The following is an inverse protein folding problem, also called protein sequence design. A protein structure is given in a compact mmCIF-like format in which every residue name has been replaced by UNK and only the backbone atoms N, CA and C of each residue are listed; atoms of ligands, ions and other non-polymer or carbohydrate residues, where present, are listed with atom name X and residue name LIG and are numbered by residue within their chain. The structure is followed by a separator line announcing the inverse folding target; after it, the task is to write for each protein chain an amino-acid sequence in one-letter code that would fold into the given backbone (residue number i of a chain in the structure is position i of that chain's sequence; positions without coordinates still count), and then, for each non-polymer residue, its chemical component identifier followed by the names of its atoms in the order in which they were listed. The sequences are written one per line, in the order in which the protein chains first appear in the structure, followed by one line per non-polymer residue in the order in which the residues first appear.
data_IF_854772596145
#
_entry.id   IF_854772596145
#
_cell.length_a   1.000
_cell.length_b   1.000
_cell.length_c   1.000
_cell.angle_alpha   90.00
_cell.angle_beta   90.00
_cell.angle_gamma   90.00
#
_symmetry.space_group_name_H-M   'P 1'
#
loop_
_entity.id
_entity.type
_entity.pdbx_description
1 polymer ?
#
# COMPACT_ATOMS: atom_id res chain seq x y z
N UNK A 1 -16.01 14.80 -11.56
CA UNK A 1 -15.75 14.28 -10.27
C UNK A 1 -15.94 15.55 -9.52
N UNK A 2 -16.97 15.89 -8.74
CA UNK A 2 -16.46 17.20 -7.54
C UNK A 2 -15.68 16.48 -6.77
N UNK A 3 -15.04 17.82 -6.66
CA UNK A 3 -13.44 18.19 -5.88
C UNK A 3 -14.24 17.91 -4.20
N UNK A 4 -13.53 17.19 -3.48
CA UNK A 4 -13.55 17.32 -2.39
C UNK A 4 -13.31 18.73 -1.67
N UNK A 5 -14.23 19.83 -1.01
CA UNK A 5 -13.61 20.64 -0.45
C UNK A 5 -12.23 20.90 0.09
N UNK A 6 -11.65 21.86 -0.65
CA UNK A 6 -9.88 21.91 -0.53
C UNK A 6 -9.95 23.65 0.21
N UNK A 7 -9.20 23.87 1.49
CA UNK A 7 -9.43 25.01 2.43
C UNK A 7 -8.72 24.78 3.70
N UNK A 8 -8.89 23.68 4.48
CA UNK A 8 -8.59 23.24 5.66
C UNK A 8 -7.24 22.82 5.89
N UNK A 9 -6.36 23.12 6.28
CA UNK A 9 -5.25 22.30 7.09
C UNK A 9 -4.74 21.20 7.25
N UNK A 10 -5.51 20.84 6.92
CA UNK A 10 -5.98 18.66 7.74
C UNK A 10 -5.89 18.21 6.26
N UNK A 11 -5.00 17.39 5.76
CA UNK A 11 -4.83 16.59 4.67
C UNK A 11 -5.43 15.25 4.84
N UNK A 12 -5.71 14.83 5.68
CA UNK A 12 -6.59 13.31 6.03
C UNK A 12 -7.65 14.10 7.10
N UNK A 13 -8.87 14.86 6.64
CA UNK A 13 -10.31 14.72 7.62
C UNK A 13 -11.38 13.85 7.91
N UNK A 14 -12.37 14.04 8.79
CA UNK A 14 -13.00 13.62 8.79
C UNK A 14 -14.51 13.76 8.08
N UNK A 15 -15.75 13.27 8.37
CA UNK A 15 -16.94 13.96 7.86
C UNK A 15 -17.39 15.75 8.25
N UNK A 16 -16.64 16.05 9.09
CA UNK A 16 -16.74 17.71 10.04
C UNK A 16 -15.42 18.21 9.26
N UNK A 17 -14.76 18.22 8.49
CA UNK A 17 -13.38 18.67 8.24
C UNK A 17 -12.51 18.76 9.29
N UNK A 18 -12.13 18.40 10.60
CA UNK A 18 -11.59 18.01 11.56
C UNK A 18 -11.04 16.87 11.42
N UNK A 19 -9.24 16.87 11.99
CA UNK A 19 -8.59 15.48 11.71
C UNK A 19 -8.94 14.17 13.13
N UNK A 20 -9.29 13.15 12.32
CA UNK A 20 -9.24 12.11 13.32
C UNK A 20 -8.60 11.83 14.71
N UNK A 21 -9.24 11.63 15.61
CA UNK A 21 -8.69 11.66 16.84
C UNK A 21 -7.98 10.60 16.88
N UNK A 22 -7.70 9.70 16.19
CA UNK A 22 -6.53 8.54 16.69
C UNK A 22 -6.19 8.11 15.28
N UNK A 23 -5.28 7.17 14.98
CA UNK A 23 -5.29 6.03 14.04
C UNK A 23 -5.72 5.17 14.18
N UNK A 24 -6.76 4.60 15.34
CA UNK A 24 -7.67 3.80 15.42
C UNK A 24 -8.88 3.74 15.15
N UNK A 25 -9.45 5.52 15.40
CA UNK A 25 -10.37 5.92 14.83
C UNK A 25 -10.46 6.00 13.65
N UNK A 26 -9.15 6.34 12.83
CA UNK A 26 -9.38 6.88 11.24
C UNK A 26 -9.51 4.66 10.83
N UNK A 27 -9.10 3.93 11.41
CA UNK A 27 -8.99 2.27 10.93
C UNK A 27 -10.49 1.83 11.02
N UNK A 28 -11.16 2.58 12.34
CA UNK A 28 -12.57 1.91 12.69
C UNK A 28 -13.51 2.36 11.43
N UNK A 29 -13.18 4.24 11.20
CA UNK A 29 -14.53 4.81 10.32
C UNK A 29 -14.08 3.70 8.81
N UNK A 30 -12.90 3.30 8.50
CA UNK A 30 -12.65 2.98 7.32
C UNK A 30 -12.84 1.74 6.94
N UNK A 31 -12.66 0.82 8.32
CA UNK A 31 -13.56 -0.32 8.22
C UNK A 31 -15.47 -0.24 8.09
N UNK A 32 -15.77 0.94 8.58
CA UNK A 32 -17.13 1.05 7.90
C UNK A 32 -17.45 1.91 6.93
N UNK A 33 -16.54 1.95 6.04
CA UNK A 33 -16.73 2.22 4.72
C UNK A 33 -16.61 1.23 3.80
N UNK A 34 -15.52 0.22 4.18
CA UNK A 34 -15.02 -0.96 3.56
C UNK A 34 -16.57 -1.97 3.74
N UNK A 35 -17.34 -1.94 4.93
CA UNK A 35 -18.12 -2.67 5.04
C UNK A 35 -19.70 -1.91 4.07
N UNK A 36 -19.78 -1.02 3.84
CA UNK A 36 -21.12 -0.34 3.24
C UNK A 36 -20.47 -0.13 2.05
N UNK A 37 -19.27 -0.47 1.54
CA UNK A 37 -18.89 -0.71 -0.03
C UNK A 37 -19.19 -2.23 -0.47
N UNK A 38 -19.32 -3.47 0.89
CA UNK A 38 -19.43 -4.59 0.31
C UNK A 38 -18.17 -5.02 0.07
N UNK A 39 -17.22 -4.36 0.24
CA UNK A 39 -15.77 -5.45 0.37
C UNK A 39 -15.00 -6.47 1.36
N UNK A 40 -14.20 -7.42 0.39
CA UNK A 40 -13.55 -8.53 1.65
C UNK A 40 -13.30 -7.77 3.05
N UNK A 41 -13.29 -8.85 4.03
CA UNK A 41 -12.79 -8.22 5.32
C UNK A 41 -11.18 -8.36 5.17
N UNK A 42 -10.71 -8.66 4.22
CA UNK A 42 -8.99 -8.42 4.11
C UNK A 42 -8.74 -6.93 3.71
N UNK A 43 -9.76 -5.98 2.77
CA UNK A 43 -9.69 -4.75 2.47
C UNK A 43 -9.17 -3.99 3.26
N UNK A 44 -8.45 -4.21 4.29
CA UNK A 44 -8.08 -2.97 5.70
C UNK A 44 -6.63 -2.15 5.33
N UNK A 45 -6.83 -0.51 6.13
CA UNK A 45 -5.73 0.43 6.34
C UNK A 45 -4.05 -0.81 5.43
N UNK A 46 -3.72 -1.02 6.76
CA UNK A 46 -2.61 -1.80 6.50
C UNK A 46 -2.23 -2.59 5.02
N UNK A 47 -3.25 -2.81 4.49
CA UNK A 47 -3.46 -4.47 3.21
C UNK A 47 -2.78 -2.93 2.10
N UNK A 48 -3.70 -1.78 2.01
CA UNK A 48 -3.02 -0.75 1.29
C UNK A 48 -1.94 -0.75 0.98
N UNK A 49 -1.30 -0.36 2.40
CA UNK A 49 0.47 -0.20 2.50
C UNK A 49 1.14 -1.26 2.14
N UNK A 50 0.76 -2.83 2.04
CA UNK A 50 1.24 -4.13 2.07
C UNK A 50 1.19 -3.81 0.22
N UNK A 51 0.23 -3.60 -0.58
CA UNK A 51 0.03 -4.05 -1.57
C UNK A 51 0.51 -2.30 -2.42
N UNK A 52 1.05 -1.35 -1.98
CA UNK A 52 1.87 -0.56 -2.56
C UNK A 52 3.37 -1.01 -2.82
N UNK A 53 3.90 -1.23 -1.51
CA UNK A 53 4.98 -2.10 -1.40
C UNK A 53 5.34 -2.94 -2.33
N UNK A 54 4.08 -4.32 -2.64
CA UNK A 54 4.24 -4.89 -3.72
C UNK A 54 4.01 -4.39 -4.71
N UNK A 55 3.74 -3.27 -5.43
CA UNK A 55 3.32 -3.03 -6.73
C UNK A 55 4.34 -2.34 -7.22
N UNK A 56 5.41 -1.28 -5.98
CA UNK A 56 6.62 -0.87 -6.29
C UNK A 56 8.04 -1.50 -6.61
N UNK A 57 7.64 -2.99 -5.85
CA UNK A 57 8.47 -4.34 -5.88
C UNK A 57 8.43 -4.74 -7.17
N UNK A 58 7.44 -5.29 -7.49
CA UNK A 58 7.13 -5.60 -9.12
C UNK A 58 7.82 -4.45 -10.00
N UNK A 59 7.59 -3.36 -9.87
CA UNK A 59 7.84 -2.25 -10.90
C UNK A 59 9.28 -2.10 -10.50
N UNK A 60 10.25 -2.96 -9.77
CA UNK A 60 11.41 -3.07 -9.80
C UNK A 60 12.21 -2.17 -9.34
N UNK A 61 11.76 -1.60 -8.37
CA UNK A 61 12.47 -0.35 -7.65
C UNK A 61 13.48 -0.92 -6.76
N UNK A 62 14.44 -0.67 -6.25
CA UNK A 62 15.66 -1.04 -5.67
C UNK A 62 15.11 -1.18 -3.81
N UNK A 63 15.82 -1.48 -3.32
CA UNK A 63 15.02 -1.88 -1.93
C UNK A 63 15.70 -0.54 -1.01
N UNK A 64 16.45 0.21 -0.91
CA UNK A 64 16.32 1.41 -0.26
C UNK A 64 15.53 2.53 -1.16
N UNK A 65 15.55 2.44 -2.13
CA UNK A 65 13.90 3.35 -3.29
C UNK A 65 13.08 2.88 -2.47
N UNK A 66 12.74 1.55 -2.35
CA UNK A 66 11.18 1.08 -1.55
C UNK A 66 11.59 1.64 -0.06
N UNK A 67 12.42 1.47 1.12
CA UNK A 67 12.41 1.79 2.11
C UNK A 67 12.26 3.51 2.31
N UNK A 68 12.62 4.58 1.41
CA UNK A 68 12.29 5.68 1.30
C UNK A 68 10.83 5.61 1.15
N UNK A 69 10.36 5.50 0.17
CA UNK A 69 9.07 5.56 -0.33
C UNK A 69 8.25 5.17 0.89
N UNK A 70 8.37 3.96 1.46
CA UNK A 70 7.58 3.63 2.51
C UNK A 70 7.61 3.80 3.75
N UNK A 71 9.06 4.54 4.28
CA UNK A 71 9.52 5.31 5.71
C UNK A 71 10.02 3.85 6.26
N UNK A 72 10.73 3.20 5.84
CA UNK A 72 11.36 1.69 6.44
C UNK A 72 12.52 2.31 6.83
N UNK A 73 12.95 2.22 8.52
CA UNK A 73 14.66 1.88 8.50
C UNK A 73 15.30 0.88 8.71
N UNK A 74 14.53 -0.20 8.81
CA UNK A 74 14.83 -1.47 8.62
C UNK A 74 15.05 -2.34 6.93
N UNK A 75 15.89 -2.50 6.39
CA UNK A 75 16.08 -2.84 5.39
C UNK A 75 15.58 -4.18 5.46
N UNK A 76 15.44 -5.45 5.94
CA UNK A 76 14.76 -6.85 6.37
C UNK A 76 13.41 -6.63 5.64
N UNK A 77 12.61 -5.46 5.96
CA UNK A 77 11.19 -5.19 5.04
C UNK A 77 11.09 -5.45 3.80
N UNK A 78 12.11 -3.92 3.46
CA UNK A 78 12.07 -4.10 2.05
C UNK A 78 11.84 -5.23 0.82
N UNK A 79 13.42 -5.90 1.93
CA UNK A 79 14.23 -7.29 1.10
C UNK A 79 13.04 -8.18 0.46
N UNK A 80 11.84 -8.76 1.69
CA UNK A 80 11.05 -9.22 1.71
C UNK A 80 10.21 -9.26 -0.13
N UNK A 81 9.87 -7.80 -0.10
CA UNK A 81 9.07 -7.53 -1.12
C UNK A 81 10.09 -8.15 -2.25
N UNK A 82 10.84 -7.53 -2.38
CA UNK A 82 11.73 -7.30 -3.37
C UNK A 82 12.50 -9.01 -4.04
N UNK A 83 12.98 -9.66 -2.98
CA UNK A 83 13.19 -11.30 -3.26
C UNK A 83 12.01 -11.88 -3.62
N UNK A 84 10.19 -11.70 -2.90
CA UNK A 84 9.04 -11.97 -3.70
C UNK A 84 9.08 -11.88 -5.32
N UNK A 85 9.49 -10.45 -5.41
CA UNK A 85 9.32 -9.53 -7.25
C UNK A 85 9.78 -10.77 -7.79
N UNK A 86 11.18 -10.26 -7.67
CA UNK A 86 12.29 -11.02 -8.38
C UNK A 86 12.16 -12.64 -8.70
N UNK A 87 12.02 -13.39 -7.33
CA UNK A 87 11.96 -14.98 -7.87
C UNK A 87 10.78 -15.25 -8.86
N UNK A 88 9.31 -14.65 -8.68
CA UNK A 88 8.74 -14.41 -9.76
C UNK A 88 9.14 -14.15 -10.90
N UNK A 89 9.73 -13.09 -11.20
CA UNK A 89 10.52 -12.60 -12.51
C UNK A 89 11.57 -13.58 -12.77
N UNK A 90 12.50 -13.79 -12.05
CA UNK A 90 13.09 -15.23 -12.76
C UNK A 90 12.34 -16.15 -12.84
N UNK A 91 11.65 -17.00 -12.23
CA UNK A 91 11.07 -18.27 -12.83
C UNK A 91 10.13 -17.64 -14.00
N UNK A 92 9.77 -17.08 -14.52
CA UNK A 92 9.41 -16.48 -16.16
C UNK A 92 9.92 -16.79 -16.78
N UNK A 93 11.03 -16.25 -16.75
CA UNK A 93 12.38 -15.71 -17.54
C UNK A 93 12.89 -17.18 -18.03
N UNK A 94 13.43 -18.18 -16.66
CA UNK A 94 13.69 -19.44 -16.51
C UNK A 94 12.88 -20.58 -17.47
N UNK A 95 11.43 -20.24 -17.67
CA UNK A 95 10.94 -20.98 -18.26
C UNK A 95 10.53 -20.17 -19.97
N UNK A 96 10.74 -19.26 -19.70
CA UNK A 96 11.19 -18.56 -21.24
C UNK A 96 12.55 -18.98 -22.12
N UNK A 97 13.77 -19.50 -21.25
CA UNK A 97 14.57 -19.88 -21.76
C UNK A 97 14.64 -21.70 -22.45
N UNK A 98 13.55 -22.01 -21.46
CA UNK A 98 13.31 -23.34 -22.39
C UNK A 98 12.29 -23.55 -23.44
N UNK A 99 11.76 -22.69 -23.89
CA UNK A 99 10.57 -22.81 -24.56
C UNK A 99 11.41 -22.25 -26.31
N UNK A 100 12.78 -21.69 -26.03
CA UNK A 100 12.93 -21.34 -27.64
C UNK A 100 14.02 -22.71 -28.04
#
# INVERSE_FOLDING_TARGET
MNATPSGNFVYCANSHGIPFQSAKGFSQWFVEKKNKAGLPKKCVPHGLRKCAAKRLAEAGVGEYMLMSIMGWTNPTQAKKYIEKASRAKMAKLGMDMLSG
#
